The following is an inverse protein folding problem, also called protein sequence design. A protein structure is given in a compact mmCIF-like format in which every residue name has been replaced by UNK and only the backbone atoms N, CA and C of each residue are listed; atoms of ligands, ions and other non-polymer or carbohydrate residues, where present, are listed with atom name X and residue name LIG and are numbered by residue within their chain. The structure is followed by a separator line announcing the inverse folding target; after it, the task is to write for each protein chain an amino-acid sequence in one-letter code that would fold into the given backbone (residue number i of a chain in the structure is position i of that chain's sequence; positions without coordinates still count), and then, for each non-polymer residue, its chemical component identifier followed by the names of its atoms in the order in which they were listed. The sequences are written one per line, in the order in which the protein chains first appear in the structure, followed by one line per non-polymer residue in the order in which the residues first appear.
data_IF_423234806464
#
_entry.id   IF_423234806464
#
_cell.length_a   1.000
_cell.length_b   1.000
_cell.length_c   1.000
_cell.angle_alpha   90.00
_cell.angle_beta   90.00
_cell.angle_gamma   90.00
#
_symmetry.space_group_name_H-M   'P 1'
#
loop_
_entity.id
_entity.type
_entity.pdbx_description
1 polymer ?
#
# COMPACT_ATOMS: atom_id res chain seq x y z
N UNK A 1 9.11 8.36 19.39
CA UNK A 1 7.67 7.89 18.92
C UNK A 1 8.05 6.30 20.06
N UNK A 2 7.19 6.19 20.90
CA UNK A 2 7.09 4.46 21.66
C UNK A 2 6.02 3.87 20.60
N UNK A 3 6.93 3.07 20.56
CA UNK A 3 6.15 1.50 19.63
C UNK A 3 5.40 0.34 20.92
N UNK A 4 5.54 0.32 22.03
CA UNK A 4 4.59 -0.27 22.61
C UNK A 4 3.38 -0.51 22.52
N UNK A 5 2.32 0.09 22.04
CA UNK A 5 0.89 0.60 21.35
C UNK A 5 1.21 -0.53 20.41
N UNK A 6 2.09 -0.29 19.28
CA UNK A 6 2.31 -0.62 17.91
C UNK A 6 1.71 -2.54 17.62
N UNK A 7 2.43 -3.47 19.05
CA UNK A 7 2.27 -4.63 19.37
C UNK A 7 0.96 -5.03 19.16
N UNK A 8 0.19 -4.43 18.88
CA UNK A 8 -1.43 -5.13 19.21
C UNK A 8 -1.19 -4.78 17.34
N UNK A 9 -0.52 -4.15 16.55
CA UNK A 9 -1.35 -3.80 14.74
C UNK A 9 -0.80 -5.05 14.27
N UNK A 10 -1.54 -5.80 13.91
CA UNK A 10 -1.05 -6.89 13.17
C UNK A 10 -2.66 -7.71 12.74
N UNK A 11 -2.18 -7.85 11.54
CA UNK A 11 -3.00 -8.80 10.78
C UNK A 11 -4.45 -10.10 12.02
N UNK A 12 -3.55 -10.91 12.32
CA UNK A 12 -4.14 -11.84 13.48
C UNK A 12 -5.14 -10.47 14.14
N UNK A 13 -4.72 -9.71 14.99
CA UNK A 13 -5.35 -9.06 15.89
C UNK A 13 -6.51 -8.79 15.10
N UNK A 14 -6.61 -7.75 13.98
CA UNK A 14 -7.87 -7.69 12.78
C UNK A 14 -8.92 -8.58 12.83
N UNK A 15 -8.42 -10.02 12.43
CA UNK A 15 -9.11 -10.99 12.28
C UNK A 15 -9.84 -11.20 13.32
N UNK A 16 -9.22 -11.45 14.73
CA UNK A 16 -9.89 -11.96 15.67
C UNK A 16 -10.96 -10.70 16.41
N UNK A 17 -10.38 -9.20 15.59
CA UNK A 17 -11.83 -8.27 16.14
C UNK A 17 -13.23 -8.32 15.48
N UNK A 18 -12.93 -9.30 13.73
CA UNK A 18 -13.96 -9.07 13.38
C UNK A 18 -14.92 -10.40 13.62
N UNK A 19 -13.94 -11.69 13.88
CA UNK A 19 -14.66 -12.70 15.04
C UNK A 19 -15.64 -12.49 15.98
N UNK A 20 -14.78 -11.20 16.81
CA UNK A 20 -15.35 -10.94 17.70
C UNK A 20 -16.66 -10.17 17.93
N UNK A 21 -16.81 -9.18 16.44
CA UNK A 21 -17.79 -8.59 16.41
C UNK A 21 -18.90 -9.15 15.94
N UNK A 22 -18.80 -10.24 14.93
CA UNK A 22 -19.85 -11.41 14.57
C UNK A 22 -20.46 -12.09 15.91
N UNK A 23 -19.52 -12.82 16.50
CA UNK A 23 -20.11 -13.35 17.65
C UNK A 23 -20.85 -12.14 18.66
N UNK A 24 -20.29 -11.37 18.79
CA UNK A 24 -21.12 -10.46 19.63
C UNK A 24 -22.00 -9.60 19.22
N UNK A 25 -22.42 -9.31 18.06
CA UNK A 25 -23.57 -8.79 16.83
C UNK A 25 -24.80 -9.88 17.19
N UNK A 26 -24.25 -11.25 16.99
CA UNK A 26 -25.81 -12.45 16.90
C UNK A 26 -25.68 -12.32 18.35
N UNK A 27 -25.25 -12.42 19.77
CA UNK A 27 -25.56 -12.06 21.01
C UNK A 27 -26.81 -11.14 21.09
N UNK A 28 -26.02 -10.03 20.63
CA UNK A 28 -26.60 -8.41 20.74
C UNK A 28 -28.43 -8.87 19.95
N UNK A 29 -28.85 -9.21 18.64
CA UNK A 29 -30.15 -9.22 18.04
C UNK A 29 -30.43 -10.63 18.48
N UNK A 30 -29.91 -11.79 18.75
CA UNK A 30 -30.26 -12.91 18.93
C UNK A 30 -30.01 -13.62 17.79
N UNK A 31 -29.38 -13.18 16.93
CA UNK A 31 -29.54 -13.82 15.56
C UNK A 31 -29.45 -15.57 15.73
N UNK A 32 -30.29 -16.52 15.52
CA UNK A 32 -29.87 -17.88 15.14
C UNK A 32 -29.67 -17.99 14.20
N UNK A 33 -28.34 -18.92 13.55
CA UNK A 33 -27.88 -19.35 12.72
C UNK A 33 -27.63 -18.36 11.09
N UNK A 34 -27.28 -16.91 12.00
CA UNK A 34 -27.19 -15.87 10.75
C UNK A 34 -26.11 -16.02 9.33
N UNK A 35 -26.68 -15.52 8.39
CA UNK A 35 -25.57 -15.92 7.56
C UNK A 35 -24.26 -14.33 6.92
N UNK A 36 -23.46 -14.26 7.03
CA UNK A 36 -22.57 -13.34 7.23
C UNK A 36 -21.89 -13.46 6.03
N UNK A 37 -21.93 -12.01 5.32
CA UNK A 37 -20.82 -12.57 4.44
C UNK A 37 -19.71 -10.63 4.16
N UNK A 38 -18.67 -11.18 4.30
CA UNK A 38 -17.61 -10.30 4.62
C UNK A 38 -17.18 -9.30 3.39
N UNK A 39 -17.25 -8.12 3.16
CA UNK A 39 -16.72 -7.19 2.40
C UNK A 39 -15.13 -6.39 2.04
N UNK A 40 -14.86 -6.13 1.34
CA UNK A 40 -13.18 -5.01 1.26
C UNK A 40 -12.66 -5.04 0.23
N UNK A 41 -12.29 -3.92 -0.26
CA UNK A 41 -11.17 -3.50 -1.27
C UNK A 41 -9.83 -3.27 -0.86
N UNK A 42 -8.76 -3.25 -1.67
CA UNK A 42 -7.24 -3.59 -1.14
C UNK A 42 -7.10 -4.21 0.15
N UNK A 43 -6.64 -3.85 1.18
CA UNK A 43 -6.17 -4.58 2.33
C UNK A 43 -7.59 -5.16 2.83
N UNK A 44 -8.47 -4.12 3.24
CA UNK A 44 -9.88 -4.98 3.41
C UNK A 44 -9.98 -6.30 2.87
N UNK A 45 -10.11 -5.81 1.71
CA UNK A 45 -10.38 -7.23 1.10
C UNK A 45 -9.70 -8.49 1.11
N UNK A 46 -8.19 -8.35 1.13
CA UNK A 46 -7.32 -9.54 1.98
C UNK A 46 -7.39 -9.68 3.14
N UNK A 47 -8.08 -8.87 4.33
CA UNK A 47 -8.72 -9.15 5.07
C UNK A 47 -9.80 -10.05 5.21
N UNK A 48 -10.94 -9.87 4.31
CA UNK A 48 -12.37 -10.31 3.83
C UNK A 48 -11.60 -11.68 3.35
N UNK A 49 -11.49 -12.19 2.55
CA UNK A 49 -10.68 -13.32 2.02
C UNK A 49 -10.22 -14.25 2.91
N UNK A 50 -9.06 -13.46 3.70
CA UNK A 50 -8.05 -14.35 5.27
C UNK A 50 -9.53 -14.52 6.42
N UNK A 51 -9.69 -13.76 6.49
CA UNK A 51 -11.15 -13.86 7.50
C UNK A 51 -11.90 -14.81 7.07
N UNK A 52 -12.71 -15.12 5.75
CA UNK A 52 -13.51 -16.41 5.48
C UNK A 52 -12.27 -17.93 5.39
N UNK A 53 -11.19 -17.47 5.26
CA UNK A 53 -10.28 -18.65 5.33
C UNK A 53 -9.79 -19.34 6.36
N UNK A 54 -9.86 -18.19 7.79
CA UNK A 54 -9.59 -18.60 9.32
C UNK A 54 -10.52 -18.83 9.81
N UNK A 55 -11.84 -18.19 9.59
CA UNK A 55 -13.34 -18.23 10.24
C UNK A 55 -14.13 -19.06 9.58
N UNK A 56 -14.13 -20.09 8.93
CA UNK A 56 -15.20 -20.04 7.59
C UNK A 56 -16.47 -20.50 8.50
N UNK A 57 -16.53 -21.08 9.81
CA UNK A 57 -18.11 -21.36 10.37
C UNK A 57 -18.46 -19.97 10.78
N UNK A 58 -17.89 -18.69 10.73
CA UNK A 58 -18.53 -17.21 11.10
C UNK A 58 -18.82 -16.56 9.77
N UNK A 59 -19.01 -16.75 8.86
CA UNK A 59 -19.17 -16.39 6.77
C UNK A 59 -19.17 -17.38 6.01
N UNK A 60 -20.23 -17.01 5.38
CA UNK A 60 -20.59 -17.84 4.10
C UNK A 60 -20.06 -17.51 3.54
N UNK A 61 -19.33 -16.44 3.02
CA UNK A 61 -18.63 -15.93 2.06
C UNK A 61 -18.26 -14.73 1.66
N UNK A 62 -16.74 -14.58 1.06
CA UNK A 62 -16.37 -13.24 1.41
C UNK A 62 -15.94 -12.45 -0.18
N UNK A 63 -16.39 -10.68 0.06
CA UNK A 63 -16.09 -10.17 -1.51
C UNK A 63 -14.79 -9.59 -1.05
N UNK A 64 -13.51 -9.94 -2.10
CA UNK A 64 -11.90 -9.17 -1.94
C UNK A 64 -11.83 -8.67 -3.16
N UNK A 65 -12.49 -7.55 -3.24
CA UNK A 65 -11.79 -6.17 -3.98
C UNK A 65 -10.64 -6.09 -4.36
N UNK A 66 -9.45 -6.18 -5.18
CA UNK A 66 -8.35 -5.47 -5.49
C UNK A 66 -7.20 -5.91 -4.22
N UNK A 67 -7.38 -7.05 -4.12
CA UNK A 67 -7.14 -7.63 -2.61
C UNK A 67 -5.86 -8.81 -3.00
N UNK A 68 -4.84 -7.98 -2.38
CA UNK A 68 -3.33 -8.47 -2.64
C UNK A 68 -3.18 -9.44 -1.57
N UNK A 69 -3.63 -10.81 -2.18
CA UNK A 69 -3.54 -12.08 -1.35
C UNK A 69 -2.18 -12.28 -0.76
N UNK A 70 -1.46 -12.26 -1.97
CA UNK A 70 0.28 -12.83 -1.92
C UNK A 70 0.61 -11.40 -1.44
N UNK A 71 1.02 -11.83 -0.35
CA UNK A 71 1.93 -10.90 0.70
C UNK A 71 3.58 -10.74 0.16
N UNK A 72 3.84 -10.06 -0.93
CA UNK A 72 5.20 -9.94 -1.08
C UNK A 72 6.07 -8.88 -0.29
N UNK A 73 7.22 -8.98 -0.38
CA UNK A 73 7.90 -7.62 0.25
C UNK A 73 8.42 -6.90 -0.32
N UNK A 74 9.03 -7.87 -1.78
CA UNK A 74 9.27 -7.00 -3.05
C UNK A 74 8.02 -7.36 -3.98
N UNK A 75 7.34 -5.91 -4.49
CA UNK A 75 6.64 -6.28 -5.45
C UNK A 75 6.60 -5.70 -6.77
N UNK A 76 8.02 -6.05 -7.20
CA UNK A 76 7.92 -5.18 -8.78
C UNK A 76 7.06 -5.27 -9.34
N UNK A 77 5.99 -6.44 -9.39
CA UNK A 77 4.78 -6.09 -10.63
C UNK A 77 4.18 -5.37 -10.94
N UNK A 78 4.16 -4.77 -9.60
CA UNK A 78 3.37 -3.28 -9.59
C UNK A 78 3.89 -2.58 -10.46
N UNK A 79 4.82 -2.21 -10.84
CA UNK A 79 5.90 -0.92 -11.52
C UNK A 79 5.15 -1.79 -13.02
N UNK A 80 5.26 -2.81 -13.47
CA UNK A 80 5.41 -3.69 -14.67
C UNK A 80 3.58 -3.07 -15.21
N UNK A 81 3.33 -3.32 -13.98
CA UNK A 81 1.54 -3.03 -14.76
C UNK A 81 1.41 -1.43 -14.67
N UNK A 82 1.81 -0.81 -13.77
CA UNK A 82 1.69 0.61 -14.48
C UNK A 82 1.75 1.24 -15.59
N UNK A 83 3.44 0.43 -16.01
CA UNK A 83 3.98 0.57 -17.29
C UNK A 83 3.47 0.02 -18.33
N UNK A 84 2.56 -1.32 -18.05
CA UNK A 84 1.36 -1.17 -19.46
C UNK A 84 0.31 -0.44 -19.23
N UNK A 85 0.16 0.02 -18.35
CA UNK A 85 -1.16 0.97 -18.09
C UNK A 85 -0.96 2.27 -19.01
N UNK A 86 0.16 3.12 -18.65
CA UNK A 86 1.09 4.07 -19.62
C UNK A 86 1.05 3.55 -20.93
N UNK A 87 1.32 2.01 -21.33
CA UNK A 87 1.61 1.76 -22.68
C UNK A 87 -0.07 1.59 -23.47
N UNK A 88 -0.82 1.73 -22.94
CA UNK A 88 -2.25 1.18 -23.13
C UNK A 88 -2.90 2.83 -23.59
N UNK A 89 -2.75 3.65 -22.57
CA UNK A 89 -2.65 5.00 -22.76
C UNK A 89 -2.31 5.44 -24.02
N UNK A 90 -1.07 5.40 -24.32
CA UNK A 90 -0.12 5.92 -25.28
C UNK A 90 0.85 5.09 -25.07
N UNK A 91 1.36 4.48 -26.64
CA UNK A 91 2.58 3.71 -26.98
C UNK A 91 4.13 4.17 -26.56
N UNK A 92 4.25 5.20 -26.58
CA UNK A 92 5.93 6.25 -26.49
C UNK A 92 5.38 6.91 -24.86
N UNK A 93 4.30 6.38 -24.15
CA UNK A 93 4.25 7.39 -22.62
C UNK A 93 5.57 6.56 -21.79
N UNK A 94 5.31 5.32 -21.81
CA UNK A 94 6.83 4.95 -20.93
C UNK A 94 7.73 5.13 -21.70
N UNK A 95 8.45 5.33 -22.40
CA UNK A 95 9.48 5.54 -22.87
C UNK A 95 10.09 7.56 -22.62
N UNK A 96 8.77 8.00 -22.60
CA UNK A 96 8.75 9.76 -22.37
C UNK A 96 8.67 9.66 -20.57
N UNK A 97 8.19 8.77 -19.88
CA UNK A 97 8.29 8.93 -18.09
C UNK A 97 9.81 8.10 -17.97
N UNK A 98 10.53 7.09 -18.91
CA UNK A 98 11.86 6.88 -18.65
C UNK A 98 12.36 8.36 -18.65
N UNK A 99 12.90 8.55 -20.06
CA UNK A 99 13.47 9.83 -19.73
C UNK A 99 13.71 10.62 -18.92
N UNK A 100 12.19 11.18 -18.65
CA UNK A 100 12.21 11.99 -17.61
C UNK A 100 12.69 11.98 -16.19
N UNK A 101 12.37 10.29 -16.15
CA UNK A 101 13.33 9.91 -14.98
C UNK A 101 15.09 10.23 -15.23
N UNK A 102 15.16 9.24 -16.32
CA UNK A 102 16.19 9.68 -16.26
C UNK A 102 17.36 10.79 -16.63
N UNK A 103 16.82 11.92 -16.91
CA UNK A 103 17.28 13.85 -16.79
C UNK A 103 16.92 14.16 -15.29
N UNK A 104 15.76 13.70 -14.57
CA UNK A 104 15.60 13.97 -13.10
C UNK A 104 16.79 13.18 -12.50
N UNK A 105 17.34 12.16 -12.67
CA UNK A 105 18.63 11.60 -11.95
C UNK A 105 19.80 12.61 -12.13
N UNK A 106 20.06 13.09 -13.28
CA UNK A 106 20.92 13.65 -13.92
C UNK A 106 21.55 15.21 -12.68
N UNK A 107 20.30 15.58 -13.19
CA UNK A 107 19.77 17.51 -12.13
C UNK A 107 20.29 17.57 -11.12
N UNK A 108 19.57 16.14 -10.53
CA UNK A 108 19.21 16.15 -8.91
C UNK A 108 21.07 15.74 -8.32
N UNK A 109 21.96 15.53 -9.31
CA UNK A 109 22.90 15.59 -8.76
C UNK A 109 23.86 16.93 -8.66
N UNK A 110 23.40 17.90 -9.66
CA UNK A 110 23.76 19.51 -9.18
C UNK A 110 23.42 20.21 -8.75
N UNK A 111 23.94 21.46 -7.52
CA UNK A 111 23.10 22.52 -6.99
C UNK A 111 22.18 23.13 -8.84
N UNK A 112 22.64 23.39 -9.36
CA UNK A 112 21.98 23.94 -10.21
C UNK A 112 21.19 23.16 -11.29
N UNK A 113 21.29 22.26 -11.16
CA UNK A 113 20.57 20.92 -11.66
C UNK A 113 18.93 20.89 -10.52
N UNK A 114 19.37 20.71 -9.22
CA UNK A 114 18.42 20.99 -8.21
C UNK A 114 17.61 22.14 -8.30
N UNK A 115 17.93 23.49 -8.73
CA UNK A 115 17.47 24.79 -9.10
C UNK A 115 16.66 24.57 -9.78
N UNK A 116 17.09 23.88 -11.09
CA UNK A 116 15.84 23.88 -12.10
C UNK A 116 15.12 22.50 -12.27
N UNK A 117 14.61 21.70 -11.40
CA UNK A 117 14.23 20.73 -11.25
C UNK A 117 13.23 21.70 -10.04
N UNK A 118 13.34 22.34 -9.39
CA UNK A 118 12.89 23.53 -8.42
C UNK A 118 11.86 24.03 -9.35
N UNK A 119 12.37 24.28 -10.17
CA UNK A 119 11.37 25.63 -11.42
C UNK A 119 10.54 24.44 -11.91
N UNK A 120 10.66 23.37 -12.63
CA UNK A 120 10.38 22.75 -13.71
C UNK A 120 8.97 21.88 -12.52
N UNK A 121 8.63 21.84 -11.15
CA UNK A 121 7.98 20.94 -10.58
C UNK A 121 7.73 21.73 -9.71
N UNK A 122 7.67 23.31 -9.45
CA UNK A 122 7.85 24.27 -8.51
C UNK A 122 7.23 23.90 -7.19
N UNK A 123 8.62 23.06 -7.06
CA UNK A 123 8.76 22.75 -5.42
C UNK A 123 8.88 23.85 -4.53
N UNK A 124 7.92 23.84 -3.41
CA UNK A 124 8.14 24.90 -2.34
C UNK A 124 9.56 24.95 -1.65
N UNK A 125 10.49 25.81 -1.62
CA UNK A 125 11.75 25.56 -0.63
C UNK A 125 11.20 25.73 0.41
N UNK A 126 11.55 24.30 1.13
CA UNK A 126 10.83 23.92 2.28
C UNK A 126 12.60 25.08 2.99
N UNK A 127 11.43 26.35 4.19
CA UNK A 127 12.76 27.34 5.16
C UNK A 127 13.69 26.09 5.78
N UNK A 128 13.51 25.37 5.70
CA UNK A 128 14.67 24.54 6.82
C UNK A 128 15.62 23.78 5.39
N UNK A 129 16.70 23.73 5.45
CA UNK A 129 18.06 22.92 4.68
C UNK A 129 17.50 21.42 5.10
N UNK A 130 16.71 21.03 4.15
CA UNK A 130 17.01 19.11 4.29
C UNK A 130 18.24 18.81 4.20
N UNK A 131 19.17 18.22 4.78
CA UNK A 131 20.30 17.88 4.48
C UNK A 131 20.12 16.62 4.28
N UNK A 132 20.25 16.55 2.72
CA UNK A 132 20.77 15.49 2.53
C UNK A 132 21.76 14.50 2.68
N UNK A 133 22.47 14.23 3.60
CA UNK A 133 23.81 13.57 4.03
C UNK A 133 23.67 12.77 3.68
N UNK A 134 24.20 12.08 2.14
CA UNK A 134 24.73 10.99 1.53
C UNK A 134 25.55 10.18 2.58
N UNK A 135 24.97 9.19 3.60
CA UNK A 135 26.17 8.72 4.29
C UNK A 135 26.68 7.58 3.43
N UNK A 136 27.98 7.92 3.11
CA UNK A 136 28.63 6.96 2.43
C UNK A 136 29.04 5.60 2.97
N UNK A 137 28.68 5.25 4.60
CA UNK A 137 28.55 4.15 5.32
C UNK A 137 27.80 3.24 5.08
N UNK A 138 28.10 2.38 4.71
CA UNK A 138 27.96 1.00 5.17
C UNK A 138 27.32 0.14 3.60
N UNK A 139 27.99 -0.05 2.56
CA UNK A 139 28.08 -1.59 2.09
C UNK A 139 29.42 -2.48 2.47
N UNK A 140 29.08 -3.18 3.78
CA UNK A 140 30.22 -4.34 4.30
C UNK A 140 29.26 -5.36 4.76
#
# INVERSE_FOLDING_TARGET
MNFDSLKLLTTQQALKDIAYFIRSMNVKYGFTNPRWVTFGGSYPGSLSAWFRSKYPDLTVGAVASSAPLNLKLNMYEYAMVVENDLKITNPECPAAVKMAFDQMQKLSMTKAGRSQLNTYFKLVKTNTAVRWEYDEAGYH
#
